data_IF_517451176243
#
_entry.id   IF_517451176243
#
_cell.length_a   1.000
_cell.length_b   1.000
_cell.length_c   1.000
_cell.angle_alpha   90.00
_cell.angle_beta   90.00
_cell.angle_gamma   90.00
#
_symmetry.space_group_name_H-M   'P 1'
#
loop_
_entity.id
_entity.type
_entity.pdbx_description
1 polymer ?
#
# COMPACT_ATOMS: atom_id res chain seq x y z
N UNK A 1 -7.65 13.52 0.26
CA UNK A 1 -7.39 14.04 -1.43
C UNK A 1 -6.86 15.24 -1.71
N UNK A 2 -6.06 15.78 -0.65
CA UNK A 2 -4.96 17.51 -1.16
C UNK A 2 -3.79 16.46 -1.10
N UNK A 3 -3.56 15.53 -0.57
CA UNK A 3 -1.94 15.10 -0.71
C UNK A 3 -1.89 14.19 -2.12
N UNK A 4 -2.97 13.73 -2.43
CA UNK A 4 -3.13 13.00 -4.53
C UNK A 4 -3.07 14.57 -5.24
N UNK A 5 -3.59 15.32 -4.86
CA UNK A 5 -3.78 16.21 -5.74
C UNK A 5 -2.39 17.02 -5.92
N UNK A 6 -1.92 17.18 -4.71
CA UNK A 6 -0.23 17.79 -4.95
C UNK A 6 0.86 16.84 -6.18
N UNK A 7 0.54 15.80 -5.04
CA UNK A 7 1.27 14.86 -5.71
C UNK A 7 1.12 14.76 -7.32
N UNK A 8 -0.15 14.82 -8.30
CA UNK A 8 -0.54 14.21 -9.22
C UNK A 8 -0.09 15.92 -9.79
N UNK A 9 -0.02 16.83 -9.40
CA UNK A 9 0.62 18.33 -9.98
C UNK A 9 2.32 17.98 -10.02
N UNK A 10 2.65 17.51 -8.72
CA UNK A 10 4.28 17.45 -8.94
C UNK A 10 5.03 16.64 -9.81
N UNK A 11 4.40 15.30 -10.16
CA UNK A 11 4.97 14.18 -10.63
C UNK A 11 4.63 14.34 -11.80
N UNK A 12 3.19 15.10 -12.07
CA UNK A 12 2.77 14.49 -13.81
C UNK A 12 2.68 13.56 -14.12
N UNK A 13 1.69 13.03 -12.96
CA UNK A 13 0.58 11.57 -13.40
C UNK A 13 -0.03 11.19 -12.51
N UNK A 14 -0.88 10.01 -13.56
CA UNK A 14 -2.31 9.48 -12.96
C UNK A 14 -2.03 8.02 -12.06
N UNK A 15 -0.57 7.33 -12.77
CA UNK A 15 -0.22 6.65 -12.26
C UNK A 15 -0.10 5.99 -11.05
N UNK A 16 -1.05 5.07 -10.97
CA UNK A 16 -0.69 3.99 -9.40
C UNK A 16 -0.24 2.78 -9.35
N UNK A 17 0.55 2.77 -8.76
CA UNK A 17 1.49 1.57 -9.14
C UNK A 17 0.99 0.35 -7.49
N UNK A 18 0.23 -0.97 -8.58
CA UNK A 18 -0.04 -2.07 -7.32
C UNK A 18 1.56 -2.66 -7.11
N UNK A 19 1.30 -2.90 -5.52
CA UNK A 19 2.36 -3.53 -4.58
C UNK A 19 1.69 -5.41 -4.04
N UNK A 20 1.89 -5.95 -5.28
CA UNK A 20 0.96 -7.27 -5.42
C UNK A 20 2.42 -8.74 -5.41
N UNK A 21 2.78 -8.83 -4.47
CA UNK A 21 4.10 -9.60 -3.80
C UNK A 21 3.78 -11.13 -4.50
N UNK A 22 4.60 -11.85 -5.44
CA UNK A 22 4.61 -12.96 -5.62
C UNK A 22 6.11 -13.54 -5.91
N UNK A 23 6.26 -15.07 -4.82
CA UNK A 23 7.31 -15.94 -4.78
C UNK A 23 7.84 -16.41 -2.95
N UNK A 24 8.69 -16.31 -3.00
CA UNK A 24 9.54 -16.56 -1.96
C UNK A 24 9.46 -15.55 -0.70
N UNK A 25 9.45 -15.67 0.22
CA UNK A 25 9.78 -14.65 1.50
C UNK A 25 10.71 -13.75 1.52
N UNK A 26 12.15 -14.50 1.36
CA UNK A 26 12.83 -13.69 0.43
C UNK A 26 12.68 -13.00 -0.09
N UNK A 27 12.28 -13.42 -1.60
CA UNK A 27 12.76 -12.15 -2.64
C UNK A 27 11.56 -11.25 -2.60
N UNK A 28 10.22 -11.52 -2.09
CA UNK A 28 9.43 -10.55 -1.76
C UNK A 28 10.18 -9.39 -0.51
N UNK A 29 10.43 -9.82 0.16
CA UNK A 29 11.12 -9.04 1.43
C UNK A 29 11.93 -7.30 0.51
N UNK A 30 13.30 -8.48 -0.20
CA UNK A 30 14.32 -7.94 -0.78
C UNK A 30 13.65 -6.65 -2.29
N UNK A 31 12.55 -7.28 -2.83
CA UNK A 31 12.14 -6.73 -4.08
C UNK A 31 10.93 -5.30 -3.61
N UNK A 32 9.98 -5.58 -2.59
CA UNK A 32 8.97 -4.34 -2.51
C UNK A 32 9.80 -3.32 -2.50
N UNK A 33 10.77 -3.03 -1.41
CA UNK A 33 11.41 -1.53 -1.65
C UNK A 33 12.15 -1.24 -2.50
N UNK A 34 12.50 -2.15 -3.49
CA UNK A 34 13.02 -1.37 -4.99
C UNK A 34 12.11 -1.59 -5.78
N UNK A 35 10.96 -2.20 -5.62
CA UNK A 35 10.02 -1.74 -6.51
C UNK A 35 8.97 -0.03 -6.18
N UNK A 36 9.18 -0.04 -5.06
CA UNK A 36 8.68 1.34 -4.14
C UNK A 36 10.16 2.29 -4.77
N UNK A 37 11.24 1.98 -4.72
CA UNK A 37 12.13 3.23 -4.91
C UNK A 37 12.13 3.57 -6.54
N UNK A 38 12.41 2.51 -7.13
CA UNK A 38 12.42 2.59 -8.80
C UNK A 38 11.41 3.67 -9.42
N UNK A 39 10.24 3.22 -8.81
CA UNK A 39 8.76 3.22 -9.76
C UNK A 39 8.39 5.06 -8.65
N UNK A 40 8.86 5.50 -7.40
CA UNK A 40 8.27 6.07 -6.43
C UNK A 40 7.97 7.82 -7.53
N UNK A 41 9.32 8.42 -8.23
CA UNK A 41 9.16 9.36 -9.07
C UNK A 41 7.84 9.19 -9.93
N UNK A 42 7.57 8.23 -10.77
CA UNK A 42 6.79 8.07 -11.78
C UNK A 42 5.11 7.55 -11.01
N UNK A 43 5.06 7.71 -9.59
CA UNK A 43 3.66 7.48 -9.26
C UNK A 43 2.82 8.69 -8.37
N UNK A 44 1.71 7.82 -8.82
CA UNK A 44 0.72 9.68 -8.41
C UNK A 44 0.32 8.28 -7.12
N UNK A 45 0.38 7.26 -6.54
CA UNK A 45 0.23 6.45 -5.46
C UNK A 45 0.54 4.94 -5.61
N UNK A 46 0.72 4.51 -4.80
CA UNK A 46 0.91 2.83 -4.40
C UNK A 46 -0.60 2.21 -3.75
N UNK A 47 -0.73 0.92 -4.69
CA UNK A 47 -2.24 0.42 -4.02
C UNK A 47 -1.68 -1.17 -4.17
N UNK A 48 -1.05 -1.51 -2.45
CA UNK A 48 -0.91 -2.87 -2.20
C UNK A 48 -2.46 -3.83 -2.00
N UNK A 49 -2.56 -4.63 -2.75
CA UNK A 49 -3.07 -5.39 -2.40
C UNK A 49 -3.05 -6.75 -1.50
N UNK A 50 -4.61 -6.46 -0.67
CA UNK A 50 -4.21 -6.70 0.65
C UNK A 50 -3.86 -8.78 0.70
N UNK A 51 -4.81 -9.01 -0.53
CA UNK A 51 -4.91 -10.85 -0.17
C UNK A 51 -3.15 -10.81 -0.22
N UNK A 52 -2.67 -10.83 -1.53
CA UNK A 52 -0.84 -11.13 -1.48
C UNK A 52 -0.31 -11.19 0.18
N UNK A 53 -0.86 -10.11 0.76
CA UNK A 53 -0.03 -10.06 1.95
C UNK A 53 -0.60 -11.64 2.63
N UNK A 54 -2.10 -11.23 3.27
CA UNK A 54 -2.93 -12.36 4.09
C UNK A 54 -2.54 -13.52 3.62
N UNK A 55 -1.92 -13.83 2.62
CA UNK A 55 -1.89 -15.55 2.36
C UNK A 55 -0.11 -15.53 2.87
N UNK A 56 0.24 -14.84 3.77
CA UNK A 56 1.47 -15.34 4.22
C UNK A 56 1.17 -15.06 5.74
N UNK A 57 2.46 -15.87 6.23
CA UNK A 57 2.28 -16.17 7.95
C UNK A 57 3.00 -14.85 8.20
N UNK A 58 3.53 -13.74 8.02
CA UNK A 58 4.08 -12.60 8.82
C UNK A 58 3.13 -11.57 7.86
N UNK A 59 2.39 -11.70 6.91
CA UNK A 59 1.66 -10.54 5.72
C UNK A 59 1.65 -9.48 6.18
N UNK A 60 0.74 -9.34 7.26
CA UNK A 60 0.18 -8.00 7.98
C UNK A 60 1.65 -7.12 8.38
N UNK A 61 2.34 -7.48 8.63
CA UNK A 61 3.56 -6.90 9.41
C UNK A 61 4.11 -6.65 8.12
N UNK A 62 4.55 -7.65 7.33
CA UNK A 62 5.40 -6.94 5.66
C UNK A 62 4.47 -5.87 5.47
N UNK A 63 3.38 -5.98 5.08
CA UNK A 63 2.45 -4.92 5.17
C UNK A 63 2.44 -3.61 5.34
N UNK A 64 2.25 -3.27 6.46
CA UNK A 64 2.96 -2.25 7.71
C UNK A 64 4.69 -1.87 7.36
N UNK A 65 5.42 -2.50 7.14
CA UNK A 65 6.60 -2.39 6.13
C UNK A 65 6.84 -1.75 4.93
N UNK A 66 5.74 -2.25 4.12
CA UNK A 66 5.54 -1.35 2.98
C UNK A 66 4.96 -0.57 3.15
N UNK A 67 3.91 0.08 3.21
CA UNK A 67 3.17 0.99 4.02
C UNK A 67 4.60 2.19 4.14
N UNK A 68 5.14 1.82 4.97
CA UNK A 68 6.17 2.41 5.83
C UNK A 68 7.39 2.83 5.15
N UNK A 69 7.57 2.38 3.93
CA UNK A 69 8.59 2.54 2.81
C UNK A 69 7.82 3.14 1.63
N UNK A 70 6.85 3.54 1.47
CA UNK A 70 6.63 4.35 0.87
C UNK A 70 6.60 5.74 0.72
N UNK A 71 7.27 6.97 -0.18
CA UNK A 71 7.78 7.97 0.39
C UNK A 71 6.80 8.92 0.96
N UNK A 72 7.04 10.09 1.69
CA UNK A 72 6.28 10.96 2.02
C UNK A 72 5.62 11.65 1.06
N UNK A 73 4.16 12.69 1.05
CA UNK A 73 3.45 12.89 -0.03
C UNK A 73 3.07 12.19 -0.97
N UNK A 74 3.45 10.68 -1.14
CA UNK A 74 2.91 9.68 -2.06
C UNK A 74 1.73 8.97 -1.44
N UNK A 75 0.16 8.96 -1.85
CA UNK A 75 -0.57 7.97 -1.04
C UNK A 75 -0.25 6.82 -1.11
N UNK A 76 -1.00 6.27 -0.04
CA UNK A 76 -1.10 4.66 -0.80
C UNK A 76 -2.63 4.34 -0.31
N UNK A 77 -3.44 3.47 -1.43
CA UNK A 77 -4.84 2.43 -1.14
C UNK A 77 -4.43 1.11 -1.19
N UNK A 78 -5.52 1.15 0.18
CA UNK A 78 -4.88 0.02 0.78
C UNK A 78 -6.10 -0.64 -0.26
N UNK A 79 -6.12 -2.10 -1.25
CA UNK A 79 -7.04 -2.48 -1.91
C UNK A 79 -7.37 -4.03 -1.02
N UNK A 80 -8.04 -3.49 0.27
CA UNK A 80 -8.63 -4.35 0.31
C UNK A 80 -9.87 -4.68 0.71
N UNK A 81 -10.67 -4.51 -0.39
CA UNK A 81 -11.96 -4.65 -0.25
C UNK A 81 -13.32 -5.10 0.59
N UNK A 82 -12.98 -4.10 1.26
CA UNK A 82 -13.96 -4.60 2.76
C UNK A 82 -15.15 -4.11 2.56
N UNK A 83 -16.20 -5.25 3.36
CA UNK A 83 -17.18 -4.55 3.05
C UNK A 83 -18.51 -5.43 4.01
N UNK A 84 -18.91 -4.63 4.81
CA UNK A 84 -19.59 -5.58 6.12
C UNK A 84 -20.28 -4.46 6.88
N UNK A 85 -20.95 -4.73 7.92
CA UNK A 85 -22.03 -3.98 8.80
C UNK A 85 -21.44 -2.91 9.69
N UNK A 86 -22.29 -1.66 9.96
CA UNK A 86 -20.93 -1.01 10.51
C UNK A 86 -19.82 -1.07 11.36
N UNK A 87 -20.60 -1.89 12.62
CA UNK A 87 -19.78 -2.48 13.71
C UNK A 87 -18.48 -3.17 12.93
N UNK A 88 -18.64 -3.95 12.09
CA UNK A 88 -17.11 -4.65 11.32
C UNK A 88 -16.99 -4.11 10.60
N UNK A 89 -17.26 -2.56 10.16
CA UNK A 89 -16.55 -1.87 9.14
C UNK A 89 -15.51 -0.94 9.82
N UNK A 90 -16.10 -0.49 11.09
CA UNK A 90 -15.33 0.09 11.89
C UNK A 90 -13.57 -0.93 12.02
N UNK A 91 -13.59 -2.10 12.40
CA UNK A 91 -12.77 -2.94 12.53
C UNK A 91 -11.94 -2.29 11.41
N UNK A 92 -12.25 -2.92 10.25
CA UNK A 92 -11.59 -2.76 8.67
C UNK A 92 -11.11 -1.53 8.54
N UNK A 93 -11.81 -0.21 9.23
CA UNK A 93 -10.89 1.08 9.19
C UNK A 93 -9.88 1.01 10.02
N UNK A 94 -10.00 0.19 11.11
CA UNK A 94 -9.12 0.39 12.39
C UNK A 94 -7.84 -0.11 11.92
N UNK A 95 -7.81 -1.19 11.00
CA UNK A 95 -7.17 -2.14 10.68
C UNK A 95 -6.35 -1.38 9.48
N UNK A 96 -7.05 -0.48 8.50
CA UNK A 96 -6.50 0.14 7.18
C UNK A 96 -5.57 1.03 7.41
N UNK A 97 -6.32 2.32 8.72
CA UNK A 97 -5.70 3.31 9.27
C UNK A 97 -5.02 3.15 10.05
N UNK A 98 -4.81 2.71 11.31
CA UNK A 98 -4.65 2.46 12.30
C UNK A 98 -3.28 1.84 12.55
N UNK A 99 -3.74 0.65 12.14
CA UNK A 99 -2.37 -0.63 11.90
C UNK A 99 -1.85 -0.74 11.09
N UNK A 100 -2.03 -0.38 9.78
CA UNK A 100 -1.29 -0.35 8.49
C UNK A 100 -1.19 1.01 8.31
N UNK A 101 -1.49 2.12 8.27
CA UNK A 101 -1.05 3.22 8.05
C UNK A 101 -1.47 4.10 6.87
N UNK A 102 -2.07 3.27 6.30
CA UNK A 102 -2.66 3.41 4.63
C UNK A 102 -2.99 5.11 4.49
#
# INVERSE_FOLDING_TARGET
MQKLLTRVAQANTLLCVGLDPTGSDEDVTRRLPQVIAETAPYAAAFKPNLAFFLSRDNGTQLLRQVVAAVPDGIPVILDGKFGDIANTAMHYAQFAYDVVGA
#
